data_IF_703499713045
#
_entry.id   IF_703499713045
#
_cell.length_a   1.000
_cell.length_b   1.000
_cell.length_c   1.000
_cell.angle_alpha   90.00
_cell.angle_beta   90.00
_cell.angle_gamma   90.00
#
_symmetry.space_group_name_H-M   'P 1'
#
loop_
_entity.id
_entity.type
_entity.pdbx_description
1 polymer ?
#
# COMPACT_ATOMS: atom_id res chain seq x y z
N UNK A 1 -11.94 -6.06 -14.55
CA UNK A 1 -11.56 -7.56 -14.93
C UNK A 1 -12.52 -8.65 -14.15
N UNK A 2 -13.50 -9.84 -14.71
CA UNK A 2 -14.41 -10.15 -13.74
C UNK A 2 -13.12 -11.55 -12.75
N UNK A 3 -12.10 -12.13 -13.43
CA UNK A 3 -11.15 -12.99 -12.92
C UNK A 3 -10.41 -12.43 -11.74
N UNK A 4 -10.24 -10.75 -11.67
CA UNK A 4 -9.13 -10.21 -10.61
C UNK A 4 -10.07 -10.01 -9.85
N UNK A 5 -10.99 -9.63 -9.79
CA UNK A 5 -11.95 -9.63 -8.58
C UNK A 5 -12.66 -10.98 -7.87
N UNK A 6 -12.47 -11.84 -8.78
CA UNK A 6 -13.13 -13.60 -8.22
C UNK A 6 -11.24 -13.74 -7.29
N UNK A 7 -10.73 -13.74 -7.93
CA UNK A 7 -8.78 -14.04 -7.41
C UNK A 7 -8.64 -12.70 -5.98
N UNK A 8 -8.76 -11.83 -6.14
CA UNK A 8 -8.71 -10.58 -5.27
C UNK A 8 -9.95 -11.00 -4.15
N UNK A 9 -10.46 -10.73 -4.28
CA UNK A 9 -12.24 -10.82 -3.68
C UNK A 9 -11.97 -12.74 -2.83
N UNK A 10 -12.19 -13.78 -3.50
CA UNK A 10 -11.74 -14.62 -3.14
C UNK A 10 -10.60 -14.76 -1.82
N UNK A 11 -9.21 -14.09 -1.47
CA UNK A 11 -7.95 -14.15 -0.94
C UNK A 11 -8.56 -13.21 0.22
N UNK A 12 -9.21 -11.92 -0.03
CA UNK A 12 -9.84 -11.26 0.57
C UNK A 12 -10.85 -12.17 2.02
N UNK A 13 -12.00 -12.64 1.83
CA UNK A 13 -13.16 -13.67 2.10
C UNK A 13 -12.41 -14.60 2.88
N UNK A 14 -11.76 -15.80 2.00
CA UNK A 14 -11.50 -17.26 2.63
C UNK A 14 -10.80 -17.36 3.77
N UNK A 15 -9.77 -16.20 3.71
CA UNK A 15 -8.70 -16.33 4.80
C UNK A 15 -9.34 -15.61 6.20
N UNK A 16 -10.08 -14.80 6.87
CA UNK A 16 -11.15 -14.75 7.56
C UNK A 16 -11.57 -15.68 7.61
N UNK A 17 -13.18 -16.15 6.36
CA UNK A 17 -13.86 -16.91 6.64
C UNK A 17 -13.62 -18.68 7.63
N UNK A 18 -12.54 -19.01 7.00
CA UNK A 18 -12.42 -20.74 7.88
C UNK A 18 -11.64 -20.69 9.18
N UNK A 19 -11.97 -19.29 9.93
CA UNK A 19 -12.02 -19.32 11.36
C UNK A 19 -13.33 -19.39 12.21
N UNK A 20 -14.30 -19.59 10.88
CA UNK A 20 -15.49 -19.31 11.51
C UNK A 20 -16.35 -18.63 12.09
N UNK A 21 -15.73 -16.73 11.77
CA UNK A 21 -15.98 -16.01 12.86
C UNK A 21 -17.68 -15.69 12.61
N UNK A 22 -17.75 -14.64 13.64
CA UNK A 22 -19.22 -14.22 13.50
C UNK A 22 -19.35 -12.88 12.69
N UNK A 23 -20.59 -13.16 12.07
CA UNK A 23 -20.50 -12.30 10.89
C UNK A 23 -20.00 -11.15 10.68
N UNK A 24 -20.55 -9.65 12.28
CA UNK A 24 -20.24 -9.03 12.89
C UNK A 24 -18.43 -8.77 12.28
N UNK A 25 -17.46 -9.73 12.34
CA UNK A 25 -16.22 -10.16 12.64
C UNK A 25 -15.45 -9.89 10.84
N UNK A 26 -16.12 -10.60 10.15
CA UNK A 26 -16.05 -10.45 8.82
C UNK A 26 -16.81 -9.40 8.46
N UNK A 27 -17.65 -8.37 8.58
CA UNK A 27 -18.05 -7.31 8.10
C UNK A 27 -16.70 -6.42 8.48
N UNK A 28 -16.50 -6.23 9.44
CA UNK A 28 -14.90 -5.55 10.23
C UNK A 28 -14.14 -5.58 9.63
N UNK A 29 -14.03 -6.56 9.31
CA UNK A 29 -12.68 -6.96 8.35
C UNK A 29 -12.84 -6.34 6.97
N UNK A 30 -14.14 -7.26 6.41
CA UNK A 30 -14.07 -6.30 4.75
C UNK A 30 -13.91 -4.87 4.75
N UNK A 31 -14.88 -4.14 5.98
CA UNK A 31 -14.68 -2.62 6.03
C UNK A 31 -13.36 -1.86 5.99
N UNK A 32 -12.66 -2.57 6.76
CA UNK A 32 -10.62 -2.64 7.39
C UNK A 32 -10.32 -2.60 5.27
N UNK A 33 -10.74 -3.81 4.90
CA UNK A 33 -9.71 -4.18 3.70
C UNK A 33 -10.05 -2.90 2.82
N UNK A 34 -11.16 -2.37 2.71
CA UNK A 34 -11.63 -0.92 1.78
C UNK A 34 -11.33 -0.26 1.96
N UNK A 35 -10.64 0.42 3.38
CA UNK A 35 -10.45 1.59 3.76
C UNK A 35 -8.76 1.52 3.66
N UNK A 36 -8.17 0.66 3.88
CA UNK A 36 -6.80 0.25 3.44
C UNK A 36 -6.83 0.34 1.80
N UNK A 37 -7.26 -0.39 0.63
CA UNK A 37 -7.45 -0.22 -0.67
C UNK A 37 -7.43 1.38 -0.88
N UNK A 38 -8.58 1.99 -0.64
CA UNK A 38 -8.69 3.49 -1.53
C UNK A 38 -7.47 4.25 -0.64
N UNK A 39 -7.24 4.18 1.31
CA UNK A 39 -6.32 4.79 1.02
C UNK A 39 -4.32 4.65 -0.13
N UNK A 40 -4.70 3.39 -0.19
CA UNK A 40 -3.34 3.20 -1.11
C UNK A 40 -3.74 3.60 -2.65
N UNK A 41 -5.00 3.75 -3.25
CA UNK A 41 -5.23 4.31 -4.49
C UNK A 41 -5.92 5.39 -4.66
N UNK A 42 -6.13 6.08 -3.61
CA UNK A 42 -6.65 6.98 -3.63
C UNK A 42 -5.90 8.69 -4.48
N UNK A 43 -4.87 8.67 -4.24
CA UNK A 43 -3.80 9.52 -4.73
C UNK A 43 -2.93 10.53 -4.01
N UNK A 44 -4.57 10.11 -2.50
CA UNK A 44 -4.04 11.62 -1.42
C UNK A 44 -3.31 10.81 -0.54
N UNK A 45 -2.60 11.81 -0.30
CA UNK A 45 -1.69 11.43 1.35
C UNK A 45 -2.42 12.74 2.30
N UNK A 46 -2.59 12.22 3.37
CA UNK A 46 -3.77 12.82 3.89
C UNK A 46 -2.90 13.12 5.29
N UNK A 47 -3.31 14.06 6.35
CA UNK A 47 -2.71 14.93 7.32
C UNK A 47 -2.64 13.31 8.58
N UNK A 48 -4.11 12.82 8.18
CA UNK A 48 -4.42 11.68 8.94
C UNK A 48 -4.48 10.24 8.84
N UNK A 49 -3.50 9.77 7.20
CA UNK A 49 -3.27 8.97 6.86
C UNK A 49 -2.30 8.35 7.89
N UNK A 50 -2.52 6.85 7.43
CA UNK A 50 -1.84 5.73 8.66
C UNK A 50 -0.13 5.48 8.13
N UNK A 51 0.30 5.96 7.05
CA UNK A 51 1.44 6.19 6.73
C UNK A 51 2.08 7.03 7.59
N UNK A 52 1.56 8.30 7.91
CA UNK A 52 2.06 9.07 8.72
C UNK A 52 2.40 8.74 10.26
N UNK A 53 1.93 7.68 10.79
CA UNK A 53 2.23 7.39 12.23
C UNK A 53 2.15 5.69 12.35
N UNK A 54 2.25 4.57 11.30
CA UNK A 54 2.52 3.42 11.29
C UNK A 54 3.82 3.44 10.53
N UNK A 55 5.12 2.64 11.37
CA UNK A 55 6.43 2.68 10.64
C UNK A 55 5.85 1.24 9.48
N UNK A 56 6.47 1.40 8.37
CA UNK A 56 6.54 0.78 7.32
C UNK A 56 5.45 0.37 6.95
N UNK A 57 4.30 1.48 7.07
CA UNK A 57 3.42 1.94 6.49
C UNK A 57 3.35 2.68 4.96
N UNK A 58 3.31 1.83 3.91
CA UNK A 58 3.18 2.35 2.47
C UNK A 58 2.49 3.78 1.82
N UNK A 59 1.42 3.28 2.61
CA UNK A 59 0.58 4.53 1.85
C UNK A 59 0.39 4.86 0.31
N UNK A 60 -0.75 5.75 0.09
CA UNK A 60 -0.58 6.50 -1.19
C UNK A 60 0.77 6.28 -1.97
N UNK A 61 1.85 7.22 -1.82
CA UNK A 61 3.05 7.55 -2.38
C UNK A 61 3.99 6.35 -2.45
N UNK A 62 3.68 5.39 -1.64
CA UNK A 62 4.33 4.16 -2.38
C UNK A 62 3.46 3.30 -3.77
N UNK A 63 2.16 3.12 -3.32
CA UNK A 63 1.88 2.52 -4.30
C UNK A 63 1.67 3.19 -5.91
N UNK A 64 1.71 5.01 -5.73
CA UNK A 64 1.62 5.39 -6.43
C UNK A 64 3.06 5.43 -7.22
N UNK A 65 3.77 4.88 -6.39
CA UNK A 65 4.97 4.29 -7.39
C UNK A 65 5.41 3.00 -7.91
N UNK A 66 4.60 2.20 -7.57
CA UNK A 66 4.27 1.08 -8.55
C UNK A 66 4.08 1.41 -9.31
N UNK A 67 2.89 1.86 -9.24
CA UNK A 67 1.93 2.19 -11.03
C UNK A 67 2.77 3.14 -11.77
N UNK A 68 4.11 3.84 -11.58
CA UNK A 68 4.53 4.56 -12.43
C UNK A 68 5.76 4.10 -12.66
N UNK A 69 5.97 2.97 -12.58
CA UNK A 69 7.26 2.02 -13.02
C UNK A 69 6.88 1.08 -14.05
N UNK A 70 5.60 0.62 -14.27
CA UNK A 70 4.53 0.15 -14.87
C UNK A 70 5.57 -0.75 -16.39
N UNK A 71 6.01 -0.34 -17.08
CA UNK A 71 7.01 -0.77 -18.03
C UNK A 71 8.07 -0.30 -18.61
N UNK A 72 8.91 -0.42 -17.59
CA UNK A 72 10.71 -0.27 -17.43
C UNK A 72 11.28 -1.06 -16.08
N UNK A 73 10.77 -0.81 -15.27
CA UNK A 73 11.08 -1.31 -13.70
C UNK A 73 9.55 -2.13 -13.03
N UNK A 74 10.26 -2.36 -12.40
CA UNK A 74 8.84 -3.04 -11.27
C UNK A 74 9.90 -3.42 -10.26
N UNK A 75 8.96 -3.19 -9.15
CA UNK A 75 9.31 -3.06 -7.69
C UNK A 75 8.15 -2.64 -6.71
N UNK A 76 8.01 -2.26 -5.54
CA UNK A 76 7.26 -2.23 -4.67
C UNK A 76 5.73 -2.78 -4.64
N UNK A 77 5.92 -4.00 -4.43
CA UNK A 77 4.76 -4.35 -4.64
C UNK A 77 3.99 -4.64 -3.48
N UNK A 78 3.89 -4.65 -2.44
CA UNK A 78 3.26 -4.35 -0.75
C UNK A 78 2.20 -3.44 -1.46
N UNK A 79 0.84 -3.68 -1.04
CA UNK A 79 -0.13 -3.18 -0.74
C UNK A 79 -0.22 -2.30 0.25
N UNK A 80 0.14 -2.43 1.10
CA UNK A 80 -0.31 -2.06 2.67
C UNK A 80 0.88 -1.52 3.08
N UNK A 81 1.24 -3.02 3.80
CA UNK A 81 3.02 -2.73 4.68
C UNK A 81 4.23 -3.11 3.83
N UNK A 82 5.38 -2.32 3.93
CA UNK A 82 6.44 -2.45 2.69
C UNK A 82 7.51 -3.42 2.82
N UNK A 83 7.51 -3.69 4.84
CA UNK A 83 8.33 -4.66 5.06
C UNK A 83 8.86 -6.01 4.15
N UNK A 84 8.25 -7.18 3.28
CA UNK A 84 8.70 -7.33 2.91
C UNK A 84 9.30 -6.93 1.38
N UNK A 85 8.95 -5.56 1.02
CA UNK A 85 9.87 -4.87 -0.11
C UNK A 85 10.82 -4.77 0.27
N UNK A 86 11.22 -4.31 1.71
CA UNK A 86 12.01 -3.51 2.55
C UNK A 86 13.41 -5.41 2.19
N UNK A 87 12.61 -5.84 2.88
CA UNK A 87 13.23 -7.72 3.53
C UNK A 87 14.37 -8.11 1.61
N UNK A 88 13.28 -8.08 0.57
CA UNK A 88 13.72 -8.31 -0.59
C UNK A 88 14.15 -7.44 -1.67
N UNK A 89 14.46 -5.75 -0.91
CA UNK A 89 15.27 -4.86 -1.92
C UNK A 89 14.09 -4.78 -3.14
N UNK A 90 13.29 -4.17 -3.22
CA UNK A 90 11.78 -4.32 -4.21
C UNK A 90 11.62 -2.42 -4.23
N UNK A 91 11.82 -1.73 -3.07
CA UNK A 91 11.51 -0.54 -2.71
C UNK A 91 12.79 0.36 -2.87
N UNK A 92 13.95 -0.19 -3.17
CA UNK A 92 15.27 0.48 -3.33
C UNK A 92 15.05 2.01 -4.12
N UNK A 93 14.47 1.68 -5.48
CA UNK A 93 14.15 2.49 -6.53
C UNK A 93 13.24 3.76 -5.74
N UNK A 94 12.32 3.34 -5.45
CA UNK A 94 11.49 4.23 -4.02
C UNK A 94 12.05 5.21 -3.18
N UNK A 95 12.96 4.20 -2.58
CA UNK A 95 13.83 4.99 -1.57
C UNK A 95 14.69 5.99 -1.65
N UNK A 96 15.54 6.06 -3.28
CA UNK A 96 16.46 7.04 -3.93
C UNK A 96 15.82 7.73 -4.38
N UNK A 97 14.37 7.95 -4.95
CA UNK A 97 13.54 8.98 -5.58
C UNK A 97 13.09 9.93 -4.22
N UNK A 98 12.73 9.17 -3.04
CA UNK A 98 12.35 9.82 -1.97
C UNK A 98 13.53 10.85 -1.29
N UNK A 99 14.55 10.18 -0.81
CA UNK A 99 15.84 11.29 -0.44
C UNK A 99 16.20 11.64 -1.78
N UNK A 100 16.36 11.89 -3.05
CA UNK A 100 16.27 13.32 -3.65
C UNK A 100 15.10 14.48 -3.64
N UNK A 101 13.78 13.73 -3.04
CA UNK A 101 12.72 14.99 -3.19
C UNK A 101 13.20 15.81 -1.49
N UNK A 102 13.58 15.00 -1.11
CA UNK A 102 14.17 15.76 0.51
C UNK A 102 14.75 16.29 0.54
N UNK A 103 16.21 16.52 -0.03
CA UNK A 103 17.45 16.99 -0.48
C UNK A 103 16.87 18.30 -1.29
N UNK A 104 15.89 18.27 -2.43
CA UNK A 104 15.63 19.44 -3.06
C UNK A 104 14.71 20.39 -2.05
N UNK A 105 13.54 19.56 -1.63
CA UNK A 105 13.00 20.65 -0.45
C UNK A 105 13.59 21.29 0.41
N UNK A 106 14.78 20.53 1.11
CA UNK A 106 15.60 21.62 2.12
C UNK A 106 16.73 22.60 1.56
N UNK A 107 16.62 21.91 0.36
CA UNK A 107 17.77 23.42 -0.58
C UNK A 107 16.76 24.43 -0.94
N UNK A 108 15.70 24.30 -1.36
CA UNK A 108 14.51 25.44 -1.36
C UNK A 108 14.35 26.24 -0.56
N UNK A 109 14.78 25.50 1.06
CA UNK A 109 14.67 26.51 2.31
C UNK A 109 15.88 26.90 3.12
N UNK A 110 16.90 26.79 2.09
CA UNK A 110 17.67 27.99 2.90
C UNK A 110 17.95 28.99 1.37
#
# INVERSE_FOLDING_TARGET
HPAEILFLGFATVVGPAITGPHLMTLWLWMVLRVLETVEAHCGYHFPWSPSNFIPLYGGSDFHDYHHRLLYTKSGNYSSTFVYMDWLFGTDTGYRKLKALKTAEADGKRM
#
